data_IF_489060065850
#
_entry.id   IF_489060065850
#
_cell.length_a   1.000
_cell.length_b   1.000
_cell.length_c   1.000
_cell.angle_alpha   90.00
_cell.angle_beta   90.00
_cell.angle_gamma   90.00
#
_symmetry.space_group_name_H-M   'P 1'
#
loop_
_entity.id
_entity.type
_entity.pdbx_description
1 polymer ?
#
# COMPACT_ATOMS: atom_id res chain seq x y z
N UNK A 1 1.19 -10.55 8.71
CA UNK A 1 0.48 -9.10 9.34
C UNK A 1 0.73 -8.89 7.80
N UNK A 2 0.30 -8.21 7.70
CA UNK A 2 -0.05 -7.01 6.32
C UNK A 2 0.12 -5.52 6.60
N UNK A 3 -1.40 -5.27 7.41
CA UNK A 3 -1.18 -4.27 7.92
C UNK A 3 0.05 -3.38 8.55
N UNK A 4 0.93 -4.01 9.59
CA UNK A 4 2.16 -3.27 9.84
C UNK A 4 3.22 -3.40 9.53
N UNK A 5 3.04 -3.86 8.24
CA UNK A 5 4.29 -4.08 7.21
C UNK A 5 4.37 -3.20 6.08
N UNK A 6 2.61 -2.79 6.05
CA UNK A 6 2.76 -1.38 5.15
C UNK A 6 2.75 -0.37 5.85
N UNK A 7 2.87 -0.05 7.69
CA UNK A 7 3.46 0.73 8.46
C UNK A 7 4.47 0.82 8.42
N UNK A 8 5.23 -0.08 8.35
CA UNK A 8 7.00 -0.14 8.57
C UNK A 8 7.44 0.32 6.90
N UNK A 9 6.86 0.08 6.25
CA UNK A 9 7.03 0.44 4.84
C UNK A 9 6.85 1.69 4.59
N UNK A 10 5.85 2.71 5.25
CA UNK A 10 5.95 4.07 5.04
C UNK A 10 6.36 4.76 6.03
N UNK A 11 6.72 4.13 6.89
CA UNK A 11 8.12 4.89 8.06
C UNK A 11 9.40 5.03 7.72
N UNK A 12 9.71 3.78 6.65
CA UNK A 12 11.28 3.32 6.07
C UNK A 12 11.28 4.03 5.16
N UNK A 13 10.64 5.30 4.28
CA UNK A 13 10.50 5.81 2.88
C UNK A 13 10.14 7.15 3.15
N UNK A 14 9.60 7.37 4.76
CA UNK A 14 9.15 8.62 4.78
C UNK A 14 8.08 9.21 3.91
N UNK A 15 6.98 8.28 4.02
CA UNK A 15 6.07 8.55 3.24
C UNK A 15 4.87 9.76 3.69
N UNK A 16 5.07 10.80 3.65
CA UNK A 16 4.01 11.69 3.73
C UNK A 16 2.76 11.91 2.65
N UNK A 17 2.91 11.75 1.46
CA UNK A 17 2.18 11.75 0.25
C UNK A 17 1.24 9.75 0.35
N UNK A 18 -0.19 10.15 0.13
CA UNK A 18 -0.54 8.88 0.40
C UNK A 18 -0.21 8.35 -1.19
N UNK A 19 -0.83 8.94 -1.96
CA UNK A 19 -0.12 8.15 -3.69
C UNK A 19 1.03 7.33 -3.90
N UNK A 20 1.88 7.49 -2.40
CA UNK A 20 3.69 6.95 -2.73
C UNK A 20 2.84 5.73 -2.41
N UNK A 21 1.81 5.28 -1.07
CA UNK A 21 2.13 3.77 -1.01
C UNK A 21 1.18 2.92 -1.87
N UNK A 22 0.77 3.02 -2.91
CA UNK A 22 0.39 2.79 -3.86
C UNK A 22 1.58 1.50 -4.87
N UNK A 23 3.13 2.15 -4.12
CA UNK A 23 3.93 1.40 -4.31
C UNK A 23 4.30 0.13 -3.80
N UNK A 24 3.72 -0.09 -2.74
CA UNK A 24 3.41 -0.89 -1.76
C UNK A 24 3.46 -2.53 -2.38
N UNK A 25 4.29 -3.48 -2.58
CA UNK A 25 4.39 -4.56 -3.28
C UNK A 25 5.21 -5.60 -2.13
N UNK A 26 5.21 -5.67 -0.85
CA UNK A 26 5.57 -6.45 0.22
C UNK A 26 4.45 -7.90 0.16
N UNK A 27 5.32 -8.65 0.75
CA UNK A 27 4.11 -9.66 1.52
C UNK A 27 2.87 -10.64 0.33
N UNK A 28 3.95 -10.11 -0.97
CA UNK A 28 3.15 -10.58 -1.91
C UNK A 28 1.56 -10.30 -2.57
N UNK A 29 1.43 -8.28 -1.96
CA UNK A 29 0.24 -7.82 -2.06
C UNK A 29 0.54 -6.85 -3.41
N UNK A 30 -0.53 -6.99 -3.86
CA UNK A 30 -0.28 -5.58 -5.19
C UNK A 30 -0.88 -4.80 -5.34
N UNK A 31 -1.10 -3.55 -5.35
CA UNK A 31 -2.11 -2.55 -5.83
C UNK A 31 -2.74 -2.45 -6.73
N UNK A 32 -4.20 -2.48 -6.51
CA UNK A 32 -5.54 -2.69 -7.42
C UNK A 32 -6.22 -1.07 -7.60
N UNK A 33 -5.21 -0.90 -8.64
CA UNK A 33 -6.17 0.38 -9.35
C UNK A 33 -7.29 0.93 -9.64
N UNK A 34 -7.70 -0.61 -10.39
CA UNK A 34 -9.28 -0.87 -10.79
C UNK A 34 -10.42 -1.01 -9.73
N UNK A 35 -10.16 -1.51 -8.85
CA UNK A 35 -10.78 -1.43 -7.48
C UNK A 35 -10.90 0.19 -6.61
N UNK A 36 -9.54 0.77 -6.46
CA UNK A 36 -9.29 1.84 -5.55
C UNK A 36 -10.17 3.06 -6.43
N UNK A 37 -10.48 3.86 -5.45
CA UNK A 37 -10.65 5.01 -5.54
C UNK A 37 -9.72 6.09 -4.95
N UNK A 38 -10.49 7.45 -4.83
CA UNK A 38 -9.42 8.69 -4.05
C UNK A 38 -9.19 8.62 -2.78
N UNK A 39 -10.61 7.93 -2.05
CA UNK A 39 -10.26 7.70 -0.98
C UNK A 39 -9.92 6.21 0.26
N UNK A 40 -10.38 5.55 -1.05
CA UNK A 40 -9.66 3.78 -0.61
C UNK A 40 -8.63 3.02 -1.16
N UNK A 41 -7.81 2.66 -1.09
CA UNK A 41 -7.11 1.86 -2.04
C UNK A 41 -6.79 0.53 -1.90
N UNK A 42 -6.92 -0.51 -2.71
CA UNK A 42 -6.97 -1.82 -2.94
C UNK A 42 -5.66 -2.70 -3.12
N UNK A 43 -5.57 -3.52 -1.75
CA UNK A 43 -4.24 -4.17 -2.51
C UNK A 43 -5.18 -5.61 -2.23
N UNK A 44 -4.67 -6.58 -3.22
CA UNK A 44 -4.97 -7.75 -3.37
C UNK A 44 -3.60 -9.04 -3.11
N UNK A 45 -3.65 -9.96 -2.69
CA UNK A 45 -2.46 -10.79 -2.41
C UNK A 45 -2.95 -12.22 -3.50
N UNK A 46 -1.92 -12.22 -4.12
CA UNK A 46 -1.87 -13.91 -4.54
C UNK A 46 -1.38 -15.06 -3.78
#
# INVERSE_FOLDING_TARGET
MARGEMVRFMAEREIENPEEIRKFDRLGYTFRRDLSSESEYVFERK
#
